data_IF_986893956118
#
_entry.id   IF_986893956118
#
_cell.length_a   1.000
_cell.length_b   1.000
_cell.length_c   1.000
_cell.angle_alpha   90.00
_cell.angle_beta   90.00
_cell.angle_gamma   90.00
#
_symmetry.space_group_name_H-M   'P 1'
#
loop_
_entity.id
_entity.type
_entity.pdbx_description
1 polymer ?
#
# COMPACT_ATOMS: atom_id res chain seq x y z
N UNK A 1 0.13 -25.72 -7.92
CA UNK A 1 -1.02 -24.84 -6.75
C UNK A 1 -1.84 -24.41 -6.51
N UNK A 2 -2.95 -24.23 -7.95
CA UNK A 2 -4.06 -24.24 -7.74
C UNK A 2 -4.93 -24.56 -6.93
N UNK A 3 -5.16 -25.70 -7.02
CA UNK A 3 -5.98 -26.89 -5.47
C UNK A 3 -6.02 -26.28 -4.22
N UNK A 4 -4.94 -25.31 -3.78
CA UNK A 4 -4.42 -25.49 -2.17
C UNK A 4 -5.64 -23.82 -1.92
N UNK A 5 -5.84 -24.42 -0.66
CA UNK A 5 -7.00 -23.51 -0.58
C UNK A 5 -6.47 -22.14 -0.10
N UNK A 6 -5.24 -21.60 -0.09
CA UNK A 6 -5.04 -20.39 -0.29
C UNK A 6 -4.81 -19.51 -1.75
N UNK A 7 -4.64 -20.76 -2.42
CA UNK A 7 -5.01 -20.45 -3.91
C UNK A 7 -6.23 -19.91 -4.33
N UNK A 8 -7.12 -20.96 -3.93
CA UNK A 8 -8.81 -20.95 -4.18
C UNK A 8 -9.04 -19.60 -3.54
N UNK A 9 -8.30 -19.40 -2.16
CA UNK A 9 -8.97 -18.05 -1.17
C UNK A 9 -8.71 -16.98 -2.37
N UNK A 10 -7.53 -16.64 -2.93
CA UNK A 10 -7.15 -15.78 -3.16
C UNK A 10 -7.85 -15.79 -4.76
N UNK A 11 -7.77 -16.12 -5.45
CA UNK A 11 -8.64 -16.41 -6.54
C UNK A 11 -9.88 -15.60 -6.54
N UNK A 12 -10.75 -16.57 -5.65
CA UNK A 12 -11.73 -16.01 -5.25
C UNK A 12 -12.35 -14.35 -5.03
N UNK A 13 -11.66 -14.47 -4.41
CA UNK A 13 -11.21 -12.65 -3.50
C UNK A 13 -10.84 -12.00 -5.07
N UNK A 14 -10.11 -12.28 -5.65
CA UNK A 14 -9.82 -11.70 -7.14
C UNK A 14 -10.83 -11.55 -8.15
N UNK A 15 -11.17 -12.53 -8.28
CA UNK A 15 -12.69 -13.00 -9.09
C UNK A 15 -13.55 -11.84 -8.42
N UNK A 16 -14.02 -11.87 -7.18
CA UNK A 16 -15.61 -11.49 -7.04
C UNK A 16 -15.18 -9.83 -6.39
N UNK A 17 -13.76 -9.03 -6.54
CA UNK A 17 -13.58 -7.82 -6.73
C UNK A 17 -13.62 -7.22 -8.26
N UNK A 18 -12.89 -8.38 -8.95
CA UNK A 18 -13.04 -8.15 -10.51
C UNK A 18 -14.46 -8.34 -11.13
N UNK A 19 -15.12 -8.75 -10.47
CA UNK A 19 -16.99 -8.97 -10.69
C UNK A 19 -17.86 -7.63 -10.08
N UNK A 20 -17.33 -6.90 -8.88
CA UNK A 20 -17.99 -5.79 -8.76
C UNK A 20 -17.51 -4.71 -9.14
N UNK A 21 -15.98 -4.64 -9.05
CA UNK A 21 -16.09 -3.69 -9.88
C UNK A 21 -15.98 -3.68 -11.61
N UNK A 22 -16.44 -4.44 -12.20
CA UNK A 22 -16.69 -4.68 -13.70
C UNK A 22 -18.54 -3.99 -13.54
N UNK A 23 -19.18 -4.52 -12.31
CA UNK A 23 -20.10 -3.73 -12.52
C UNK A 23 -20.23 -1.87 -12.29
N UNK A 24 -19.50 -1.35 -11.78
CA UNK A 24 -18.73 -0.08 -11.39
C UNK A 24 -18.00 0.59 -12.59
N UNK A 25 -17.66 -0.09 -13.00
CA UNK A 25 -17.28 0.74 -14.74
C UNK A 25 -18.32 1.01 -15.86
N UNK A 26 -19.28 0.04 -15.62
CA UNK A 26 -20.53 0.32 -16.50
C UNK A 26 -21.34 1.67 -16.21
N UNK A 27 -21.82 2.04 -14.95
CA UNK A 27 -22.51 3.11 -14.64
C UNK A 27 -21.24 4.16 -14.32
N UNK A 28 -19.71 3.95 -14.53
CA UNK A 28 -18.54 5.01 -14.69
C UNK A 28 -19.05 4.99 -15.74
N UNK A 29 -19.16 5.03 -16.92
CA UNK A 29 -19.12 5.41 -18.13
C UNK A 29 -20.44 6.03 -18.31
N UNK A 30 -21.39 5.64 -17.74
CA UNK A 30 -22.48 6.62 -17.84
C UNK A 30 -22.30 7.45 -17.11
N UNK A 31 -21.66 7.84 -15.93
CA UNK A 31 -21.88 8.96 -14.97
C UNK A 31 -20.79 10.04 -15.87
N UNK A 32 -19.46 9.68 -16.90
CA UNK A 32 -19.11 10.68 -17.24
C UNK A 32 -19.46 11.12 -18.08
N UNK A 33 -20.73 10.60 -18.99
CA UNK A 33 -20.82 11.10 -20.50
C UNK A 33 -22.37 11.76 -19.92
N UNK A 34 -22.98 11.33 -18.42
CA UNK A 34 -24.26 12.16 -19.06
C UNK A 34 -24.70 12.87 -17.36
N UNK A 35 -23.98 12.63 -16.74
CA UNK A 35 -23.89 13.14 -14.89
C UNK A 35 -24.23 14.50 -15.01
N UNK A 36 -25.31 14.89 -14.58
CA UNK A 36 -25.88 16.51 -14.37
C UNK A 36 -26.30 16.58 -13.01
N UNK A 37 -25.51 17.01 -12.36
CA UNK A 37 -25.73 17.43 -10.59
C UNK A 37 -26.83 18.64 -10.55
N UNK A 38 -26.91 19.38 -11.81
CA UNK A 38 -27.57 20.43 -11.11
C UNK A 38 -29.86 19.81 -12.36
N UNK A 39 -29.63 18.78 -12.79
CA UNK A 39 -30.60 18.38 -13.85
C UNK A 39 -31.54 17.82 -12.80
N UNK A 40 -32.54 18.20 -12.81
CA UNK A 40 -34.09 17.22 -12.12
C UNK A 40 -34.89 16.65 -13.05
N UNK A 41 -33.97 15.50 -13.73
CA UNK A 41 -34.27 14.92 -14.83
C UNK A 41 -34.72 13.48 -14.30
N UNK A 42 -35.69 12.71 -15.08
CA UNK A 42 -35.66 11.30 -14.33
C UNK A 42 -34.36 10.30 -14.49
N UNK A 43 -34.04 10.93 -15.52
CA UNK A 43 -32.49 9.77 -16.17
C UNK A 43 -31.38 10.59 -14.88
N UNK A 44 -31.38 11.31 -14.33
CA UNK A 44 -30.50 11.71 -13.51
C UNK A 44 -30.72 10.82 -12.16
N UNK A 45 -32.19 11.23 -11.62
CA UNK A 45 -32.28 10.18 -10.58
C UNK A 45 -31.97 8.53 -10.62
N UNK A 46 -32.22 8.35 -12.11
CA UNK A 46 -31.77 7.01 -12.19
C UNK A 46 -30.06 6.84 -12.10
N UNK A 47 -29.42 7.60 -12.47
CA UNK A 47 -27.93 8.12 -12.16
C UNK A 47 -27.38 7.60 -10.64
N UNK A 48 -28.21 8.42 -10.08
CA UNK A 48 -27.99 8.72 -8.73
C UNK A 48 -28.48 7.30 -7.74
N UNK A 49 -29.47 6.70 -7.72
CA UNK A 49 -29.66 5.75 -7.33
C UNK A 49 -28.82 4.53 -8.35
N UNK A 50 -28.02 4.56 -9.17
CA UNK A 50 -27.09 3.55 -9.97
C UNK A 50 -25.69 3.78 -8.99
N UNK A 51 -25.35 4.51 -8.75
CA UNK A 51 -24.11 5.47 -7.80
C UNK A 51 -23.72 5.11 -6.36
N UNK A 52 -25.05 4.90 -5.68
CA UNK A 52 -25.03 4.32 -4.73
C UNK A 52 -24.84 3.03 -4.83
N UNK A 53 -25.15 2.03 -5.32
CA UNK A 53 -24.85 0.68 -5.60
C UNK A 53 -23.67 0.38 -6.11
N UNK A 54 -23.43 0.90 -7.10
CA UNK A 54 -21.94 1.02 -7.87
C UNK A 54 -21.02 1.61 -6.99
N UNK A 55 -20.89 2.43 -6.34
CA UNK A 55 -19.97 2.99 -5.20
C UNK A 55 -20.34 2.10 -3.96
N UNK A 56 -20.85 0.96 -3.32
CA UNK A 56 -21.06 0.24 -2.57
C UNK A 56 -20.49 -1.13 -2.63
N UNK A 57 -20.76 -1.04 -4.44
CA UNK A 57 -20.07 -2.98 -4.56
C UNK A 57 -18.41 -2.55 -4.87
N UNK A 58 -18.01 -1.38 -5.10
CA UNK A 58 -16.87 -1.09 -5.42
C UNK A 58 -15.95 -0.81 -4.20
N UNK A 59 -16.31 -0.40 -3.19
CA UNK A 59 -16.15 -0.19 -1.39
C UNK A 59 -15.11 -1.31 -1.05
N UNK A 60 -16.27 -2.25 -1.47
CA UNK A 60 -16.50 -3.60 -0.82
C UNK A 60 -15.61 -4.66 -1.49
N UNK A 61 -15.45 -4.65 -2.88
CA UNK A 61 -14.23 -5.03 -3.87
C UNK A 61 -13.08 -4.58 -3.64
N UNK A 62 -12.55 -3.35 -3.32
CA UNK A 62 -11.89 -2.37 -2.93
C UNK A 62 -11.11 -3.34 -1.03
N UNK A 63 -12.41 -3.32 -0.33
CA UNK A 63 -11.87 -3.87 0.86
C UNK A 63 -11.39 -4.78 0.62
N UNK A 64 -11.53 -6.07 0.11
CA UNK A 64 -11.35 -7.45 0.12
C UNK A 64 -10.08 -7.34 -0.74
N UNK A 65 -9.44 -6.62 -1.79
CA UNK A 65 -8.56 -6.21 -2.06
C UNK A 65 -6.78 -6.32 -0.87
N UNK A 66 -7.56 -5.11 -0.38
CA UNK A 66 -6.81 -4.73 0.76
C UNK A 66 -6.32 -5.94 1.43
N UNK A 67 -7.14 -6.83 2.03
CA UNK A 67 -6.93 -8.43 2.35
C UNK A 67 -6.59 -8.87 1.76
N UNK A 68 -6.06 -9.00 0.63
CA UNK A 68 -5.87 -9.79 -0.48
C UNK A 68 -4.25 -10.02 -0.29
N UNK A 69 -3.43 -8.51 -0.14
CA UNK A 69 -1.60 -8.29 0.18
C UNK A 69 -1.72 -9.55 1.47
N UNK A 70 -2.30 -9.53 2.18
CA UNK A 70 -1.77 -10.50 3.78
C UNK A 70 -2.01 -11.68 3.01
N UNK A 71 -3.28 -11.82 3.15
CA UNK A 71 -3.39 -13.65 2.68
C UNK A 71 -1.95 -14.14 1.70
N UNK A 72 -1.80 -12.87 0.33
CA UNK A 72 -0.90 -13.87 -0.66
C UNK A 72 0.59 -13.98 0.31
N UNK A 73 0.53 -12.97 0.98
CA UNK A 73 1.94 -12.94 1.97
C UNK A 73 2.09 -14.09 2.99
N UNK A 74 0.45 -14.53 3.65
CA UNK A 74 0.85 -15.71 4.61
C UNK A 74 0.48 -16.76 3.33
N UNK A 75 -0.19 -16.91 2.25
CA UNK A 75 0.31 -17.93 1.34
C UNK A 75 1.30 -18.58 0.94
N UNK A 76 2.36 -17.52 0.61
CA UNK A 76 3.57 -17.50 -0.08
C UNK A 76 4.26 -17.97 1.09
N UNK A 77 3.92 -18.10 2.32
CA UNK A 77 5.14 -18.95 2.91
C UNK A 77 4.45 -19.95 3.47
N UNK A 78 3.35 -20.41 3.68
CA UNK A 78 2.74 -22.02 3.06
C UNK A 78 3.71 -22.58 2.59
N UNK A 79 3.38 -21.99 0.82
CA UNK A 79 4.00 -22.43 -0.74
C UNK A 79 5.81 -22.40 -0.36
N UNK A 80 6.38 -21.67 0.53
CA UNK A 80 7.70 -22.06 0.84
C UNK A 80 7.68 -23.32 1.50
N UNK A 81 7.11 -23.94 2.17
CA UNK A 81 6.89 -25.25 2.71
C UNK A 81 7.10 -26.60 2.12
N UNK A 82 6.38 -26.46 0.65
CA UNK A 82 6.14 -27.54 -0.29
C UNK A 82 7.17 -27.21 -1.43
N UNK A 83 7.82 -26.12 -1.84
CA UNK A 83 8.87 -25.25 -2.65
C UNK A 83 10.23 -25.98 -2.29
N UNK A 84 10.46 -27.07 -3.35
CA UNK A 84 12.15 -27.61 -2.67
C UNK A 84 13.48 -26.28 -2.82
N UNK A 85 13.81 -25.92 -1.86
CA UNK A 85 14.57 -24.97 -1.52
C UNK A 85 14.16 -23.92 -1.56
N UNK A 86 12.94 -23.67 -1.08
CA UNK A 86 12.66 -22.40 -0.72
C UNK A 86 12.59 -22.52 1.38
N UNK A 87 12.88 -21.70 1.33
CA UNK A 87 13.30 -21.24 3.07
C UNK A 87 12.32 -20.02 3.92
N UNK A 88 11.91 -19.21 2.97
CA UNK A 88 11.14 -18.40 3.44
C UNK A 88 10.42 -18.02 2.51
N UNK A 89 9.11 -16.88 2.58
CA UNK A 89 8.15 -16.27 1.92
C UNK A 89 9.06 -15.86 0.17
N UNK A 90 10.12 -14.99 0.49
CA UNK A 90 11.09 -14.92 -0.21
C UNK A 90 11.42 -16.01 -1.61
N UNK A 91 11.79 -16.94 -1.19
CA UNK A 91 11.70 -18.37 -1.94
C UNK A 91 10.46 -18.61 -2.84
N UNK A 92 9.43 -18.48 -1.89
CA UNK A 92 7.91 -18.79 -3.15
C UNK A 92 7.91 -17.78 -4.01
N UNK A 93 8.14 -15.99 -4.06
CA UNK A 93 7.85 -15.02 -4.89
C UNK A 93 9.01 -15.09 -5.68
N UNK A 94 10.18 -16.04 -5.53
CA UNK A 94 10.98 -15.70 -6.71
C UNK A 94 10.91 -16.74 -7.25
N UNK A 95 10.08 -18.16 -6.99
CA UNK A 95 10.02 -19.54 -7.71
C UNK A 95 9.30 -19.08 -9.19
N UNK A 96 9.16 -17.84 -9.55
CA UNK A 96 9.03 -17.73 -10.89
C UNK A 96 9.70 -16.29 -10.81
N UNK A 97 9.06 -15.44 -12.26
CA UNK A 97 8.70 -13.88 -12.37
C UNK A 97 8.15 -13.16 -12.10
N UNK A 98 6.92 -14.10 -11.91
CA UNK A 98 5.48 -13.07 -11.76
C UNK A 98 5.25 -13.12 -10.23
N UNK A 99 6.19 -13.86 -9.10
CA UNK A 99 5.53 -13.32 -7.59
C UNK A 99 5.95 -12.07 -7.27
N UNK A 100 7.54 -11.17 -7.59
CA UNK A 100 7.79 -10.02 -6.80
C UNK A 100 6.75 -9.27 -7.70
N UNK A 101 6.35 -9.05 -9.22
CA UNK A 101 5.31 -8.18 -9.98
C UNK A 101 4.58 -8.21 -9.38
N UNK A 102 3.82 -9.84 -8.90
CA UNK A 102 2.51 -9.33 -7.97
C UNK A 102 2.30 -8.96 -6.79
N UNK A 103 3.68 -8.99 -6.01
CA UNK A 103 4.06 -8.58 -4.68
C UNK A 103 3.44 -6.72 -4.77
N UNK A 104 4.33 -6.11 -5.77
CA UNK A 104 4.77 -4.52 -5.66
C UNK A 104 3.38 -4.21 -6.05
N UNK A 105 2.69 -4.99 -7.07
CA UNK A 105 1.03 -4.64 -7.59
C UNK A 105 0.57 -4.23 -6.42
N UNK A 106 0.14 -5.39 -6.01
CA UNK A 106 -0.50 -5.42 -4.36
C UNK A 106 0.15 -4.11 -3.29
N UNK A 107 1.32 -4.28 -3.17
CA UNK A 107 1.64 -3.30 -2.47
C UNK A 107 1.36 -1.63 -2.82
N UNK A 108 1.09 -1.16 -4.14
CA UNK A 108 0.86 -0.04 -4.68
C UNK A 108 -0.50 0.19 -4.93
N UNK A 109 -1.09 -1.54 -4.77
CA UNK A 109 -2.89 -1.27 -5.03
C UNK A 109 -3.29 -0.96 -3.96
N UNK A 110 -2.89 -1.26 -2.44
CA UNK A 110 -3.49 -0.86 -0.98
C UNK A 110 -3.51 0.57 -0.97
N UNK A 111 -2.54 1.51 -1.52
CA UNK A 111 -2.55 3.19 -1.18
C UNK A 111 -3.42 3.30 -2.16
N UNK A 112 -3.71 3.30 -3.16
CA UNK A 112 -4.68 3.40 -4.75
C UNK A 112 -6.12 3.48 -4.29
N UNK A 113 -6.37 1.49 -3.63
CA UNK A 113 -7.76 1.23 -3.70
C UNK A 113 -7.80 1.92 -2.32
N UNK A 114 -6.98 2.01 -0.95
CA UNK A 114 -7.37 3.18 0.04
C UNK A 114 -7.78 4.52 -0.21
N UNK A 115 -7.09 5.17 -1.12
CA UNK A 115 -7.31 6.27 -1.39
C UNK A 115 -8.81 6.87 -2.14
N UNK A 116 -8.96 5.64 -3.38
CA UNK A 116 -10.76 5.66 -3.88
C UNK A 116 -11.31 5.35 -2.48
N UNK A 117 -11.29 4.87 -1.28
CA UNK A 117 -12.40 5.01 -0.05
C UNK A 117 -12.41 6.44 0.74
N UNK A 118 -10.92 7.03 0.86
CA UNK A 118 -10.84 7.73 1.38
C UNK A 118 -11.82 9.18 0.21
N UNK A 119 -11.94 8.94 -1.01
CA UNK A 119 -12.68 10.16 -1.80
C UNK A 119 -14.02 9.73 -1.90
N UNK A 120 -14.53 8.27 -1.70
CA UNK A 120 -15.88 8.06 -1.77
C UNK A 120 -16.34 8.55 -0.35
N UNK A 121 -15.38 8.42 1.21
CA UNK A 121 -16.36 9.01 1.99
C UNK A 121 -16.00 10.36 2.10
N UNK A 122 -15.05 10.88 1.68
CA UNK A 122 -15.26 12.81 1.16
C UNK A 122 -16.52 13.23 0.56
N UNK A 123 -16.88 12.54 -0.66
CA UNK A 123 -17.72 12.56 -1.46
C UNK A 123 -19.10 12.67 -0.84
N UNK A 124 -19.57 11.47 0.08
CA UNK A 124 -20.90 11.07 0.59
C UNK A 124 -21.23 12.56 1.62
N UNK A 125 -19.93 12.67 2.37
CA UNK A 125 -19.77 14.07 3.45
C UNK A 125 -20.36 15.68 2.89
N UNK A 126 -21.23 15.79 1.51
CA UNK A 126 -21.32 16.64 0.62
C UNK A 126 -22.82 15.97 0.37
N UNK A 127 -23.97 17.27 0.61
CA UNK A 127 -25.39 16.64 -0.07
C UNK A 127 -24.94 17.01 -1.31
N UNK A 128 -24.15 17.76 -2.20
CA UNK A 128 -24.03 17.96 -3.67
C UNK A 128 -23.09 16.56 -4.20
N UNK A 129 -22.85 15.93 -3.74
CA UNK A 129 -21.55 14.93 -4.27
C UNK A 129 -20.79 15.37 -5.26
N UNK A 130 -19.80 16.45 -4.63
CA UNK A 130 -19.07 17.32 -5.74
C UNK A 130 -17.95 16.31 -6.71
N UNK A 131 -17.21 15.15 -5.86
CA UNK A 131 -16.81 14.11 -6.52
C UNK A 131 -17.26 13.04 -7.38
N UNK A 132 -18.52 13.30 -7.17
CA UNK A 132 -18.53 11.96 -8.41
C UNK A 132 -18.24 11.65 -9.48
N UNK A 133 -18.23 12.54 -10.68
CA UNK A 133 -17.57 12.49 -11.65
C UNK A 133 -16.41 11.95 -11.50
N UNK A 134 -15.27 12.73 -10.57
CA UNK A 134 -13.71 12.14 -10.23
C UNK A 134 -13.88 10.43 -9.66
N UNK A 135 -14.74 10.83 -8.24
CA UNK A 135 -14.26 9.10 -8.04
C UNK A 135 -14.52 7.87 -8.79
N UNK A 136 -15.28 7.78 -9.67
CA UNK A 136 -15.88 7.63 -11.17
C UNK A 136 -14.57 7.09 -12.31
N UNK A 137 -14.54 8.41 -12.67
CA UNK A 137 -13.26 8.68 -13.41
C UNK A 137 -11.66 7.35 -12.43
N UNK A 138 -11.77 7.82 -11.41
CA UNK A 138 -10.74 6.72 -10.90
C UNK A 138 -11.21 5.56 -10.50
N UNK A 139 -12.42 4.87 -10.36
CA UNK A 139 -12.89 4.09 -10.44
C UNK A 139 -12.54 3.30 -12.12
N UNK A 140 -12.51 4.21 -12.90
CA UNK A 140 -12.29 3.06 -14.36
C UNK A 140 -10.55 3.55 -14.18
N UNK A 141 -9.88 3.77 -13.91
CA UNK A 141 -8.53 4.02 -13.71
C UNK A 141 -7.82 2.50 -13.19
N UNK A 142 -8.76 2.41 -11.95
CA UNK A 142 -8.35 1.46 -11.30
C UNK A 142 -8.47 -0.68 -11.59
N UNK A 143 -9.81 0.04 -12.47
CA UNK A 143 -9.92 -1.55 -13.15
C UNK A 143 -9.00 -1.95 -13.77
N UNK A 144 -8.01 -1.44 -14.89
CA UNK A 144 -6.65 -2.42 -15.40
C UNK A 144 -5.85 -2.61 -13.98
N UNK A 145 -6.18 -1.59 -12.96
CA UNK A 145 -4.96 -2.44 -12.51
C UNK A 145 -5.32 -3.69 -12.16
N UNK A 146 -6.71 -3.86 -10.87
CA UNK A 146 -7.30 -5.15 -10.80
C UNK A 146 -7.39 -6.30 -11.72
N UNK A 147 -7.18 -5.68 -13.14
CA UNK A 147 -7.23 -7.24 -14.08
C UNK A 147 -5.56 -7.35 -14.07
N UNK A 148 -4.47 -6.52 -13.95
CA UNK A 148 -3.22 -6.49 -13.87
C UNK A 148 -3.14 -7.70 -12.89
N UNK A 149 -3.88 -7.24 -11.21
CA UNK A 149 -3.32 -7.87 -10.26
C UNK A 149 -3.88 -9.39 -10.42
N UNK A 150 -5.02 -9.33 -11.02
CA UNK A 150 -5.89 -11.08 -10.95
C UNK A 150 -4.73 -11.87 -12.01
N UNK A 151 -4.67 -11.04 -13.25
CA UNK A 151 -3.80 -12.10 -14.37
C UNK A 151 -2.15 -12.35 -13.84
N UNK A 152 -1.73 -11.27 -13.11
CA UNK A 152 -0.49 -11.77 -12.21
C UNK A 152 -0.89 -13.12 -11.14
N UNK A 153 -1.47 -12.90 -10.38
CA UNK A 153 -1.67 -14.04 -9.53
C UNK A 153 -2.04 -15.03 -10.41
N UNK A 154 -2.90 -15.24 -11.02
CA UNK A 154 -3.15 -16.28 -12.11
C UNK A 154 -1.95 -16.80 -12.58
N UNK A 155 -1.28 -16.22 -13.48
CA UNK A 155 -0.01 -16.55 -13.99
C UNK A 155 0.86 -17.39 -12.58
N UNK A 156 1.33 -16.20 -11.85
CA UNK A 156 2.24 -16.80 -10.23
C UNK A 156 1.75 -17.84 -10.15
N UNK A 157 -0.01 -18.56 -9.67
CA UNK A 157 -0.17 -19.55 -9.36
C UNK A 157 -0.05 -20.51 -10.32
N UNK A 158 -0.71 -20.30 -11.59
CA UNK A 158 -0.36 -21.23 -12.33
C UNK A 158 0.99 -22.15 -12.79
N UNK A 159 2.12 -21.24 -12.90
CA UNK A 159 3.61 -21.42 -12.72
C UNK A 159 4.73 -21.70 -11.64
N UNK A 160 3.51 -21.62 -10.31
CA UNK A 160 4.03 -22.48 -9.51
C UNK A 160 4.38 -23.90 -9.08
N UNK A 161 5.46 -24.39 -9.69
CA UNK A 161 5.80 -25.58 -9.81
C UNK A 161 6.01 -26.25 -8.63
N UNK A 162 5.97 -27.36 -7.78
CA UNK A 162 6.61 -27.70 -6.77
C UNK A 162 7.87 -28.04 -7.30
N UNK A 163 8.16 -29.04 -8.33
CA UNK A 163 9.58 -29.67 -9.02
C UNK A 163 10.36 -28.71 -9.11
N UNK A 164 10.33 -27.32 -9.04
CA UNK A 164 11.41 -26.17 -9.38
C UNK A 164 12.31 -25.94 -8.31
N UNK A 165 13.57 -26.40 -8.19
CA UNK A 165 14.26 -26.31 -7.20
C UNK A 165 14.73 -24.08 -7.13
N UNK A 166 14.14 -23.86 -6.10
CA UNK A 166 14.32 -22.18 -5.54
C UNK A 166 15.28 -22.33 -4.54
N UNK A 167 16.30 -21.60 -5.09
CA UNK A 167 17.77 -21.36 -3.75
C UNK A 167 17.59 -20.00 -2.93
N UNK A 168 16.77 -19.81 -2.19
CA UNK A 168 16.53 -18.53 -1.49
C UNK A 168 18.17 -18.24 -0.89
N UNK A 169 19.27 -19.33 -1.02
CA UNK A 169 20.13 -18.98 -0.79
C UNK A 169 21.12 -18.65 -1.24
N UNK A 170 21.23 -18.78 -2.93
CA UNK A 170 22.00 -18.55 -3.50
C UNK A 170 22.17 -16.69 -3.63
N UNK A 171 20.66 -16.37 -3.74
CA UNK A 171 20.61 -15.20 -3.33
C UNK A 171 20.50 -13.82 -2.45
N UNK A 172 20.25 -14.47 -1.10
CA UNK A 172 20.54 -14.13 -0.10
C UNK A 172 21.74 -14.39 0.73
N UNK A 173 22.45 -15.22 0.84
CA UNK A 173 23.38 -16.69 1.09
C UNK A 173 24.52 -16.20 0.29
N UNK A 174 25.03 -16.18 -0.73
CA UNK A 174 25.46 -16.76 -1.73
C UNK A 174 26.76 -15.63 -1.49
N UNK A 175 28.03 -16.65 -1.09
CA UNK A 175 29.26 -15.77 -1.74
C UNK A 175 29.43 -15.73 -3.08
N UNK A 176 28.90 -14.85 -3.93
CA UNK A 176 30.01 -14.37 -4.71
C UNK A 176 31.52 -14.05 -4.74
N UNK A 177 32.36 -14.65 -5.84
CA UNK A 177 33.29 -14.15 -6.10
C UNK A 177 33.55 -12.75 -6.84
N UNK A 178 33.82 -12.10 -6.16
CA UNK A 178 33.92 -10.61 -6.75
C UNK A 178 32.45 -9.62 -7.01
N UNK A 179 32.23 -9.09 -5.99
CA UNK A 179 31.37 -7.62 -5.76
C UNK A 179 29.68 -8.04 -5.91
N UNK A 180 29.17 -9.40 -5.83
CA UNK A 180 27.81 -9.42 -6.15
C UNK A 180 27.22 -9.35 -4.02
N UNK A 181 26.21 -9.07 -4.24
CA UNK A 181 24.74 -8.41 -4.21
C UNK A 181 23.89 -9.28 -3.81
N UNK A 182 23.65 -9.00 -2.80
CA UNK A 182 22.10 -8.96 -2.17
C UNK A 182 21.14 -8.73 -2.70
N UNK A 183 19.33 -8.56 -2.74
CA UNK A 183 18.38 -8.42 -3.65
C UNK A 183 18.48 -6.81 -3.61
N UNK A 184 19.38 -6.08 -2.96
CA UNK A 184 19.41 -4.60 -3.08
C UNK A 184 20.50 -4.12 -3.87
N UNK A 185 21.86 -5.11 -3.62
CA UNK A 185 23.09 -4.50 -4.18
C UNK A 185 23.94 -4.34 -3.12
N UNK A 186 25.40 -3.47 -2.95
CA UNK A 186 26.09 -3.03 -1.91
C UNK A 186 25.35 -1.44 -1.69
N UNK A 187 24.70 -1.60 0.10
CA UNK A 187 24.37 -0.10 0.31
C UNK A 187 25.13 0.32 1.27
N UNK A 188 25.93 1.27 1.19
CA UNK A 188 26.09 2.29 2.47
C UNK A 188 25.15 2.53 2.92
N UNK A 189 25.45 1.50 4.32
CA UNK A 189 24.26 1.22 5.22
C UNK A 189 24.78 2.93 6.43
N UNK A 190 25.64 3.38 6.73
CA UNK A 190 25.66 4.52 7.16
C UNK A 190 24.90 5.62 6.18
N UNK A 191 25.44 5.77 4.82
CA UNK A 191 24.55 6.71 4.19
C UNK A 191 22.93 6.57 4.55
N UNK A 192 22.28 5.32 4.05
CA UNK A 192 20.94 4.97 4.21
C UNK A 192 20.20 5.30 5.38
N UNK A 193 21.09 5.07 6.34
CA UNK A 193 20.73 4.78 7.90
C UNK A 193 20.44 6.77 7.69
N UNK A 194 21.20 7.39 7.96
CA UNK A 194 20.94 8.93 7.86
C UNK A 194 20.00 9.52 6.97
N UNK A 195 19.80 9.28 5.68
CA UNK A 195 18.58 9.17 4.89
C UNK A 195 17.85 9.01 5.44
N UNK A 196 17.25 7.55 5.85
CA UNK A 196 16.19 7.42 6.84
C UNK A 196 15.79 8.13 7.50
N UNK A 197 16.55 8.28 8.89
CA UNK A 197 16.26 8.75 10.09
C UNK A 197 16.18 10.65 9.68
N UNK A 198 16.86 11.16 9.11
CA UNK A 198 16.88 12.54 8.21
C UNK A 198 15.51 12.78 7.78
N UNK A 199 15.15 12.07 6.83
CA UNK A 199 14.06 11.75 6.42
C UNK A 199 12.87 11.66 7.06
N UNK A 200 12.72 11.05 8.48
CA UNK A 200 12.32 10.80 9.07
C UNK A 200 11.52 12.31 9.90
N UNK A 201 12.80 11.99 10.45
CA UNK A 201 12.62 13.91 11.16
C UNK A 201 11.95 14.91 10.60
N UNK A 202 12.26 14.79 9.11
CA UNK A 202 11.73 15.70 7.96
C UNK A 202 10.58 15.97 7.87
N UNK A 203 9.79 14.42 7.79
CA UNK A 203 8.84 14.38 7.75
C UNK A 203 7.63 14.23 8.92
N UNK A 204 8.52 14.18 10.45
CA UNK A 204 7.76 14.46 11.42
C UNK A 204 7.24 15.99 11.46
N UNK A 205 8.67 16.72 11.40
CA UNK A 205 8.75 18.28 11.73
C UNK A 205 7.84 18.95 10.14
N UNK A 206 7.51 18.48 9.36
CA UNK A 206 6.85 19.18 8.27
C UNK A 206 5.20 18.32 8.43
N UNK A 207 5.26 17.71 8.96
CA UNK A 207 3.70 16.97 9.74
C UNK A 207 3.17 17.74 10.69
N UNK A 208 4.16 18.12 11.94
CA UNK A 208 4.05 19.01 12.93
C UNK A 208 3.46 20.46 12.59
N UNK A 209 4.00 20.88 11.41
CA UNK A 209 3.76 22.09 10.59
C UNK A 209 2.97 22.19 9.81
N UNK A 210 2.48 21.35 9.07
CA UNK A 210 1.16 21.49 8.31
C UNK A 210 -0.18 21.22 9.42
N UNK A 211 -0.44 20.90 10.95
CA UNK A 211 -1.14 20.20 11.81
C UNK A 211 -1.53 22.12 12.66
N UNK A 212 -0.04 22.11 12.84
CA UNK A 212 -0.17 23.91 13.43
C UNK A 212 -0.80 24.88 12.59
N UNK A 213 -0.75 24.84 11.28
CA UNK A 213 -0.74 25.73 10.39
C UNK A 213 -2.89 26.48 10.64
N UNK A 214 -2.26 27.17 11.31
CA UNK A 214 -3.91 28.22 11.05
C UNK A 214 -4.59 28.53 9.30
N UNK A 215 -6.02 28.09 9.18
CA UNK A 215 -6.49 29.00 8.56
C UNK A 215 -6.16 29.91 7.76
N UNK A 216 -6.09 30.36 6.51
CA UNK A 216 -5.58 31.72 6.15
C UNK A 216 -4.38 31.98 5.56
N UNK A 217 -3.29 30.72 4.93
CA UNK A 217 -3.04 30.57 4.04
C UNK A 217 -3.26 30.19 2.49
N UNK A 218 -3.12 30.66 1.61
CA UNK A 218 -3.38 30.56 0.11
C UNK A 218 -3.44 29.45 -0.52
N UNK A 219 -4.73 29.17 -1.28
CA UNK A 219 -5.39 27.74 -1.51
C UNK A 219 -4.18 26.93 -2.50
N UNK A 220 -3.17 28.02 -3.70
CA UNK A 220 -1.95 27.40 -4.07
C UNK A 220 -1.09 26.90 -3.35
N UNK A 221 -0.91 27.44 -2.16
CA UNK A 221 0.31 27.48 -1.74
C UNK A 221 -0.14 26.00 -0.46
N UNK A 222 -0.92 26.03 -0.39
CA UNK A 222 -1.80 24.86 0.87
C UNK A 222 -1.80 23.50 -0.81
N UNK A 223 -1.81 23.89 -2.12
CA UNK A 223 -1.94 22.58 -2.84
C UNK A 223 -0.53 21.64 -2.89
N UNK A 224 0.51 22.93 -2.93
CA UNK A 224 1.77 22.51 -3.40
C UNK A 224 2.69 22.29 -2.62
N UNK A 225 1.82 22.88 -0.96
CA UNK A 225 2.92 21.53 0.28
C UNK A 225 2.43 20.66 0.29
N UNK A 226 1.05 20.71 -0.01
CA UNK A 226 0.68 18.95 0.55
C UNK A 226 0.94 17.60 -0.78
N UNK A 227 1.32 18.26 -2.01
CA UNK A 227 1.88 17.44 -3.05
C UNK A 227 3.65 17.24 -2.33
N UNK A 228 4.33 18.39 -2.12
CA UNK A 228 5.42 18.11 -1.66
C UNK A 228 5.60 16.67 -0.69
N UNK A 229 4.24 17.41 0.63
CA UNK A 229 4.23 15.98 1.54
C UNK A 229 3.95 15.01 1.00
N UNK A 230 3.02 14.50 0.27
CA UNK A 230 3.34 13.46 -0.32
C UNK A 230 4.21 12.91 -0.92
N UNK A 231 4.80 13.35 -2.09
CA UNK A 231 5.80 12.61 -2.56
C UNK A 231 7.37 12.39 -1.41
N UNK A 232 6.99 13.08 -0.65
CA UNK A 232 8.19 12.46 0.87
C UNK A 232 8.00 11.59 1.91
N UNK A 233 6.40 11.53 1.50
CA UNK A 233 6.30 9.84 1.80
C UNK A 233 6.19 8.76 0.84
N UNK A 234 5.95 8.79 -0.20
CA UNK A 234 6.14 7.54 -0.94
C UNK A 234 7.82 7.18 -1.09
N UNK A 235 8.52 8.61 -1.04
CA UNK A 235 10.34 8.31 -1.21
C UNK A 235 10.43 7.85 -0.20
N UNK A 236 9.87 8.03 1.34
CA UNK A 236 9.92 7.32 2.54
C UNK A 236 9.87 6.07 2.85
N UNK A 237 8.27 5.68 2.04
CA UNK A 237 7.94 4.25 2.06
C UNK A 237 9.19 3.25 1.56
N UNK A 238 9.40 3.55 0.42
CA UNK A 238 10.64 2.92 -0.09
C UNK A 238 12.00 2.48 0.38
N UNK A 239 12.45 4.08 0.92
CA UNK A 239 13.53 3.92 1.53
C UNK A 239 13.34 3.18 3.02
N UNK A 240 12.18 2.81 3.39
CA UNK A 240 12.12 1.94 4.57
C UNK A 240 11.80 0.63 4.11
N UNK A 241 11.34 0.16 3.59
CA UNK A 241 11.54 -1.13 2.95
C UNK A 241 12.90 -1.55 2.21
N UNK A 242 13.43 -0.61 1.90
CA UNK A 242 15.09 -0.64 1.60
C UNK A 242 15.77 -1.38 3.02
N UNK A 243 15.58 -0.23 4.14
CA UNK A 243 16.44 -0.28 5.22
C UNK A 243 15.85 -1.51 6.12
N UNK A 244 14.44 -1.83 6.21
CA UNK A 244 14.15 -3.07 6.72
C UNK A 244 14.97 -4.64 6.27
N UNK A 245 14.63 -4.68 4.56
CA UNK A 245 15.54 -5.48 3.78
C UNK A 245 16.76 -5.48 4.24
N UNK A 246 17.38 -4.02 4.03
CA UNK A 246 18.99 -4.69 4.30
C UNK A 246 19.84 -4.52 5.68
N UNK A 247 19.26 -3.94 6.63
CA UNK A 247 19.62 -3.41 7.92
C UNK A 247 18.88 -3.82 8.82
N UNK A 248 17.73 -3.81 8.77
CA UNK A 248 16.72 -4.09 10.23
C UNK A 248 17.22 -5.55 10.49
N UNK A 249 16.26 -6.51 9.52
CA UNK A 249 15.88 -7.82 9.49
C UNK A 249 17.16 -8.68 10.15
N UNK A 250 18.27 -8.34 9.87
CA UNK A 250 19.50 -8.93 10.29
C UNK A 250 19.76 -8.38 11.76
N UNK A 251 19.52 -7.42 12.16
CA UNK A 251 19.33 -7.08 13.22
C UNK A 251 18.39 -8.15 14.69
N UNK A 252 17.07 -7.90 13.59
CA UNK A 252 15.39 -9.22 14.15
C UNK A 252 15.96 -10.09 14.54
N UNK A 253 16.81 -10.55 13.38
CA UNK A 253 17.57 -12.27 13.54
C UNK A 253 18.55 -12.49 14.38
N UNK A 254 19.51 -12.00 14.35
CA UNK A 254 20.57 -12.15 15.08
C UNK A 254 21.73 -12.43 14.13
N UNK A 255 21.32 -12.29 12.93
CA UNK A 255 22.25 -13.08 11.88
C UNK A 255 22.75 -12.22 10.94
N UNK A 256 24.00 -11.31 10.47
CA UNK A 256 24.42 -10.23 10.21
C UNK A 256 23.95 -10.38 8.12
N UNK A 257 24.02 -11.94 7.86
CA UNK A 257 23.86 -12.32 6.51
C UNK A 257 22.74 -12.78 6.24
N UNK A 258 21.03 -12.50 7.12
CA UNK A 258 20.01 -13.14 7.21
C UNK A 258 19.43 -12.07 6.74
N UNK A 259 18.39 -11.42 5.57
CA UNK A 259 18.23 -10.36 5.33
C UNK A 259 16.57 -10.63 4.45
N UNK A 260 16.13 -11.73 4.52
CA UNK A 260 14.89 -12.07 4.33
C UNK A 260 14.06 -10.74 4.96
N UNK A 261 13.00 -10.43 4.34
CA UNK A 261 12.19 -9.31 5.11
C UNK A 261 10.97 -9.80 5.11
N UNK A 262 10.51 -10.92 5.46
CA UNK A 262 9.38 -12.12 5.53
C UNK A 262 9.29 -12.82 6.01
N UNK A 263 10.93 -13.03 7.16
CA UNK A 263 10.87 -13.75 8.02
C UNK A 263 10.72 -13.41 9.44
N UNK A 264 10.62 -11.52 9.51
CA UNK A 264 10.19 -10.89 10.38
C UNK A 264 8.62 -11.09 11.28
N UNK A 265 7.69 -11.84 10.12
CA UNK A 265 6.37 -12.34 9.96
C UNK A 265 6.33 -13.23 11.20
N UNK A 266 7.17 -14.36 10.72
CA UNK A 266 7.16 -15.42 11.60
C UNK A 266 7.04 -15.51 13.71
N UNK A 267 6.40 -16.67 13.87
CA UNK A 267 6.16 -16.73 14.83
C UNK A 267 7.77 -16.38 16.29
N UNK A 268 8.71 -17.59 15.47
CA UNK A 268 10.35 -17.28 16.50
C UNK A 268 10.38 -15.92 16.48
N UNK A 269 9.92 -14.74 15.63
CA UNK A 269 10.25 -13.10 16.24
C UNK A 269 8.90 -12.40 16.63
N UNK A 270 8.20 -13.61 17.46
CA UNK A 270 7.17 -12.72 18.60
C UNK A 270 5.95 -11.95 17.11
N UNK A 271 6.07 -12.13 15.65
CA UNK A 271 5.56 -11.70 14.78
C UNK A 271 5.70 -10.04 15.25
N UNK A 272 6.74 -9.53 15.24
CA UNK A 272 7.01 -8.25 15.25
C UNK A 272 7.24 -7.74 14.08
N UNK A 273 7.12 -8.49 12.99
CA UNK A 273 6.86 -7.84 11.71
C UNK A 273 5.64 -7.64 11.33
N UNK A 274 4.52 -7.71 11.67
CA UNK A 274 3.63 -7.54 10.99
C UNK A 274 3.18 -5.59 11.83
N UNK A 275 3.41 -5.49 13.20
CA UNK A 275 3.08 -3.81 13.83
C UNK A 275 4.32 -3.03 13.00
N UNK A 276 5.28 -3.42 12.24
CA UNK A 276 6.58 -2.82 11.91
C UNK A 276 5.67 -2.09 10.46
N UNK A 277 4.82 -3.29 9.92
CA UNK A 277 4.58 -3.28 8.87
C UNK A 277 3.28 -2.50 8.46
N UNK A 278 2.44 -2.52 9.88
CA UNK A 278 0.72 -2.21 9.80
C UNK A 278 0.97 -0.41 10.20
N UNK A 279 2.30 -0.33 11.05
CA UNK A 279 2.67 1.40 11.52
C UNK A 279 3.53 1.86 10.02
N UNK A 280 4.21 1.33 8.93
CA UNK A 280 4.90 1.83 7.57
C UNK A 280 3.79 2.10 6.97
N UNK A 281 2.78 1.22 6.70
CA UNK A 281 1.96 1.19 5.94
C UNK A 281 0.78 2.15 6.27
N UNK A 282 0.56 2.20 7.29
CA UNK A 282 -0.84 2.98 8.18
C UNK A 282 -0.03 5.09 7.72
N UNK A 283 1.41 4.71 8.66
CA UNK A 283 1.84 6.30 8.13
C UNK A 283 2.19 6.76 6.84
N UNK A 284 2.35 5.74 6.06
CA UNK A 284 2.61 6.52 4.49
C UNK A 284 1.23 6.41 4.05
N UNK A 285 0.55 5.79 4.11
CA UNK A 285 -1.48 5.74 3.68
C UNK A 285 -2.08 7.37 4.59
N UNK A 286 -1.79 7.95 5.77
CA UNK A 286 -2.33 8.96 5.83
C UNK A 286 -1.62 9.96 5.72
N UNK A 287 -0.30 10.03 5.33
CA UNK A 287 0.77 10.95 5.25
C UNK A 287 0.42 11.50 3.37
N UNK A 288 0.22 10.28 2.66
CA UNK A 288 0.15 10.53 0.93
C UNK A 288 -1.27 11.34 1.30
N UNK A 289 -2.35 10.50 1.96
CA UNK A 289 -3.78 11.00 1.88
C UNK A 289 -3.89 12.60 2.02
N UNK A 290 -3.58 12.80 2.80
CA UNK A 290 -3.13 14.44 3.64
C UNK A 290 -2.93 15.27 2.06
N UNK A 291 -1.74 15.12 1.57
CA UNK A 291 -1.42 15.64 0.50
C UNK A 291 -2.45 15.40 -0.76
N UNK A 292 -2.71 13.98 -1.18
CA UNK A 292 -3.34 13.95 -2.22
C UNK A 292 -4.41 14.86 -2.10
N UNK A 293 -5.41 15.21 -0.64
CA UNK A 293 -6.83 15.69 -0.60
C UNK A 293 -6.00 16.86 -0.47
N UNK A 294 -5.68 17.40 -0.68
CA UNK A 294 -5.42 19.41 -0.64
C UNK A 294 -5.77 19.85 -2.02
N UNK A 295 -5.85 19.28 -2.89
CA UNK A 295 -6.49 19.43 -4.12
C UNK A 295 -7.82 19.77 -4.17
N UNK A 296 -8.69 19.11 -3.44
CA UNK A 296 -9.82 19.44 -3.12
C UNK A 296 -10.51 20.33 -2.32
N UNK A 297 -9.73 21.16 -1.43
CA UNK A 297 -9.92 21.75 -0.43
C UNK A 297 -10.27 23.62 -1.09
N UNK A 298 -10.43 23.34 -2.39
CA UNK A 298 -10.52 24.75 -3.43
C UNK A 298 -12.23 24.57 -3.74
N UNK A 299 -12.48 23.15 -3.75
CA UNK A 299 -14.25 22.34 -3.80
C UNK A 299 -15.08 23.34 -3.18
N UNK A 300 -15.99 24.21 -3.55
CA UNK A 300 -17.64 24.31 -2.74
C UNK A 300 -18.19 23.54 -1.54
N UNK A 301 -18.64 23.54 -0.68
CA UNK A 301 -18.90 22.54 0.21
C UNK A 301 -18.34 21.09 0.58
N UNK A 302 -17.18 21.09 0.30
CA UNK A 302 -16.04 20.18 1.10
C UNK A 302 -14.97 20.37 1.29
N UNK A 303 -14.67 21.78 2.02
CA UNK A 303 -13.30 22.16 2.55
C UNK A 303 -13.47 21.94 3.69
N UNK A 304 -14.08 21.92 4.44
CA UNK A 304 -14.66 21.72 6.27
C UNK A 304 -14.27 20.26 6.40
N UNK A 305 -14.78 19.36 5.56
CA UNK A 305 -14.57 17.83 5.52
C UNK A 305 -13.41 17.29 5.49
N UNK A 306 -12.37 18.25 4.48
CA UNK A 306 -11.53 17.43 3.98
C UNK A 306 -10.27 18.38 5.19
N UNK A 307 -10.45 19.30 5.26
CA UNK A 307 -9.78 19.75 6.36
C UNK A 307 -9.61 18.97 7.57
N UNK A 308 -11.00 18.65 8.06
CA UNK A 308 -11.10 17.66 9.04
C UNK A 308 -10.47 16.43 8.68
N UNK A 309 -11.01 15.56 8.26
CA UNK A 309 -9.98 14.65 7.33
C UNK A 309 -8.69 14.70 7.49
N UNK A 310 -8.07 15.55 6.60
CA UNK A 310 -6.78 16.33 6.70
C UNK A 310 -5.93 16.12 8.50
N UNK A 311 -6.56 16.66 9.52
CA UNK A 311 -6.10 16.95 10.65
C UNK A 311 -6.23 15.56 11.19
N UNK A 312 -7.22 14.81 11.04
CA UNK A 312 -6.90 13.36 11.52
C UNK A 312 -6.19 12.38 10.54
N UNK A 313 -5.70 12.51 9.72
CA UNK A 313 -4.76 12.07 8.80
C UNK A 313 -3.53 12.29 9.64
N UNK A 314 -3.18 13.42 9.47
CA UNK A 314 -1.89 14.17 10.02
C UNK A 314 -1.52 13.89 11.43
N UNK A 315 -2.78 13.63 12.58
CA UNK A 315 -2.56 13.14 13.59
C UNK A 315 -2.09 11.71 13.97
N UNK A 316 -3.06 10.68 12.91
CA UNK A 316 -2.56 9.51 13.12
C UNK A 316 -0.93 8.92 12.16
N UNK A 317 -0.62 9.38 11.48
CA UNK A 317 1.03 9.64 10.63
C UNK A 317 1.82 9.88 11.81
N UNK A 318 1.64 11.51 13.05
CA UNK A 318 2.44 11.46 13.17
C UNK A 318 2.51 10.50 15.10
N UNK A 319 1.53 9.56 14.93
CA UNK A 319 1.73 8.85 16.04
C UNK A 319 2.32 7.55 15.16
N UNK A 320 2.07 7.27 14.37
CA UNK A 320 2.32 5.64 13.50
C UNK A 320 3.65 6.09 13.18
N UNK A 321 4.11 7.14 12.40
CA UNK A 321 5.95 7.44 11.87
C UNK A 321 6.95 7.19 13.40
N UNK A 322 6.53 7.55 14.58
CA UNK A 322 7.60 7.33 15.66
C UNK A 322 7.49 5.95 16.44
N UNK A 323 5.80 5.61 16.38
CA UNK A 323 5.60 4.12 15.99
C UNK A 323 6.61 3.12 15.61
N UNK A 324 6.44 3.33 14.49
CA UNK A 324 7.36 2.69 13.32
C UNK A 324 8.89 2.78 13.69
N UNK A 325 9.30 3.72 14.41
CA UNK A 325 10.43 4.43 14.00
C UNK A 325 11.25 3.67 15.85
N UNK A 326 10.34 3.51 16.46
CA UNK A 326 10.40 2.76 17.56
C UNK A 326 11.04 1.36 17.66
N UNK A 327 10.09 0.83 17.19
CA UNK A 327 10.13 -0.61 16.78
C UNK A 327 11.02 -1.24 16.02
N UNK A 328 11.67 -0.44 15.01
CA UNK A 328 12.68 -0.20 14.05
C UNK A 328 14.05 0.12 14.47
N UNK A 329 14.21 1.01 15.82
CA UNK A 329 15.36 1.19 16.19
C UNK A 329 15.91 0.60 17.39
N UNK A 330 14.50 0.01 18.21
CA UNK A 330 14.75 -1.40 19.12
C UNK A 330 15.85 -2.22 19.13
N UNK A 331 15.99 -3.18 17.84
CA UNK A 331 16.88 -3.61 18.04
C UNK A 331 18.29 -3.54 17.75
N UNK A 332 18.62 -2.57 16.76
CA UNK A 332 19.85 -2.02 16.39
C UNK A 332 20.02 -1.69 17.82
N UNK A 333 19.76 -0.37 18.86
CA UNK A 333 20.39 -0.06 20.19
C UNK A 333 20.21 -1.48 20.94
N UNK A 334 19.75 -1.91 20.82
CA UNK A 334 20.09 -3.18 21.91
C UNK A 334 21.52 -3.88 21.86
N UNK A 335 21.65 -4.58 20.39
CA UNK A 335 22.47 -4.86 20.19
C UNK A 335 23.88 -4.04 20.17
N UNK A 336 23.97 -2.75 19.89
CA UNK A 336 24.97 -1.81 20.15
C UNK A 336 25.34 -1.40 21.07
N UNK A 337 24.50 -1.46 22.27
CA UNK A 337 24.72 -0.72 24.28
C UNK A 337 24.29 -2.11 24.53
N UNK A 338 23.46 -2.96 24.84
CA UNK A 338 23.22 -3.93 25.40
C UNK A 338 24.51 -5.16 25.75
#
# INVERSE_FOLDING_TARGET
MLLNFWSITLLVISAAALCMTGGTVWTAVRILRFWDGEADTARQIQLENETWLSALLMEYGLVLQLFSLLLLVLAADTYAEILIGAMCATGAFLANSYGIPLLLVKICGIFLYGFWIVLHRLDISSEYLPLTRFKFWYAFFLAPLLVLDTVLLLLYLVQLKPDIITSCCGVVFGQAAGDGKNLIGPVPVRMVMVLFYGLAGLLLGFGYGLLRKTAGTSLKAERITGIIFSLLWVIFFFLSLLVITAVISSYIYGMPFHRCPFDILKKQYHFIGYLIYLSLFGATFFGISTGMTSSFTTIANLQQSVRVFQRTALRLTLVLLPLFLILVSWFPLIYLFG
#
